data_IF_113031114885
#
_entry.id   IF_113031114885
#
_cell.length_a   1.000
_cell.length_b   1.000
_cell.length_c   1.000
_cell.angle_alpha   90.00
_cell.angle_beta   90.00
_cell.angle_gamma   90.00
#
_symmetry.space_group_name_H-M   'P 1'
#
loop_
_entity.id
_entity.type
_entity.pdbx_description
1 polymer ?
#
# COMPACT_ATOMS: atom_id res chain seq x y z
N UNK A 1 14.86 3.81 12.76
CA UNK A 1 13.53 4.16 12.32
C UNK A 1 12.80 3.63 11.21
N UNK A 2 12.25 2.76 10.92
CA UNK A 2 11.72 1.77 9.57
C UNK A 2 10.74 2.85 8.87
N UNK A 3 10.94 4.10 8.08
CA UNK A 3 10.05 4.33 7.62
C UNK A 3 9.90 3.78 6.37
N UNK A 4 8.39 3.54 6.27
CA UNK A 4 7.80 2.53 5.01
C UNK A 4 8.24 3.07 3.79
N UNK A 5 9.12 2.48 3.01
CA UNK A 5 9.86 3.09 1.91
C UNK A 5 9.17 2.14 0.56
N UNK A 6 7.84 2.91 0.27
CA UNK A 6 7.17 2.29 -1.14
C UNK A 6 8.57 2.58 -2.59
N UNK A 7 8.93 1.49 -2.56
CA UNK A 7 9.96 1.63 -4.10
C UNK A 7 11.50 2.57 -3.74
N UNK A 8 11.71 2.23 -2.30
CA UNK A 8 12.87 3.43 -1.98
C UNK A 8 12.51 4.66 -1.26
N UNK A 9 10.90 5.27 -1.36
CA UNK A 9 10.67 6.76 -0.86
C UNK A 9 9.94 6.79 0.01
N UNK A 10 10.22 7.50 0.92
CA UNK A 10 9.78 7.54 2.16
C UNK A 10 8.14 8.49 2.09
N UNK A 11 7.75 6.96 2.65
CA UNK A 11 5.89 7.90 2.96
C UNK A 11 5.65 8.99 3.36
N UNK A 12 6.44 9.78 3.99
CA UNK A 12 6.38 11.24 4.02
C UNK A 12 6.38 12.12 2.65
N UNK A 13 6.52 11.69 1.96
CA UNK A 13 6.20 11.88 0.10
C UNK A 13 5.00 12.39 0.36
N UNK A 14 4.13 13.68 -0.39
CA UNK A 14 2.68 12.95 -0.28
C UNK A 14 2.57 12.09 -1.24
N UNK A 15 0.65 11.40 -1.19
CA UNK A 15 0.47 10.14 -1.94
C UNK A 15 0.24 10.29 -3.29
N UNK A 16 -0.03 11.76 -3.72
CA UNK A 16 0.19 12.58 -4.82
C UNK A 16 1.23 12.34 -5.98
N UNK A 17 2.58 13.00 -4.90
CA UNK A 17 3.84 12.68 -5.57
C UNK A 17 4.30 11.28 -5.96
N UNK A 18 4.02 10.23 -5.13
CA UNK A 18 4.37 8.67 -5.07
C UNK A 18 3.55 7.91 -6.53
N UNK A 19 2.42 8.63 -5.99
CA UNK A 19 1.05 8.28 -7.45
C UNK A 19 1.84 8.70 -8.79
N UNK A 20 2.13 10.04 -8.90
CA UNK A 20 2.93 10.28 -10.32
C UNK A 20 3.83 9.84 -11.24
N UNK A 21 4.78 9.83 -9.56
CA UNK A 21 6.15 8.75 -10.30
C UNK A 21 6.24 7.28 -10.75
N UNK A 22 5.09 6.96 -9.93
CA UNK A 22 5.15 5.16 -10.19
C UNK A 22 4.07 5.05 -11.29
N UNK A 23 3.06 5.76 -11.73
CA UNK A 23 1.70 6.02 -12.57
C UNK A 23 1.11 5.40 -11.97
N UNK A 24 0.97 5.66 -10.55
CA UNK A 24 -0.28 4.80 -9.58
C UNK A 24 -1.54 5.78 -9.61
N UNK A 25 -2.74 5.39 -9.89
CA UNK A 25 -3.65 6.64 -9.39
C UNK A 25 -3.54 6.56 -7.85
N UNK A 26 -3.81 7.75 -7.11
CA UNK A 26 -4.18 7.95 -5.72
C UNK A 26 -4.45 7.70 -4.87
N UNK A 27 -5.93 6.81 -5.31
CA UNK A 27 -6.39 5.74 -4.88
C UNK A 27 -5.98 4.51 -4.28
N UNK A 28 -5.36 3.91 -5.44
CA UNK A 28 -4.45 2.52 -5.76
C UNK A 28 -3.25 3.49 -4.63
N UNK A 29 -2.53 4.08 -4.11
CA UNK A 29 -1.30 4.42 -3.66
C UNK A 29 -1.74 4.40 -2.20
N UNK A 30 -2.81 5.12 -1.92
CA UNK A 30 -3.49 5.47 -0.21
C UNK A 30 -3.68 3.83 -0.12
N UNK A 31 -4.56 3.54 -1.09
CA UNK A 31 -5.42 1.49 -0.38
C UNK A 31 -3.65 0.81 -0.15
N UNK A 32 -2.59 0.89 -0.94
CA UNK A 32 -1.39 0.24 -0.59
C UNK A 32 -1.23 1.04 1.10
N UNK A 33 -1.10 2.32 1.20
CA UNK A 33 -0.35 2.89 2.64
C UNK A 33 -1.27 2.32 3.60
N UNK A 34 -2.47 2.45 3.61
CA UNK A 34 -3.78 1.56 4.32
C UNK A 34 -3.30 0.30 4.92
N UNK A 35 -3.27 -0.45 3.09
CA UNK A 35 -2.84 -2.06 3.77
C UNK A 35 -2.07 -1.83 4.72
N UNK A 36 -0.35 -1.70 4.19
CA UNK A 36 0.74 -1.55 4.91
C UNK A 36 0.60 -1.34 6.46
N UNK A 37 0.25 -0.13 6.50
CA UNK A 37 -0.16 0.58 8.11
C UNK A 37 -0.88 -1.04 8.84
N UNK A 38 -1.77 -1.41 8.48
CA UNK A 38 -2.41 -2.37 8.92
C UNK A 38 -1.64 -3.44 9.15
N UNK A 39 -0.98 -4.50 8.10
CA UNK A 39 -0.62 -5.34 8.18
C UNK A 39 1.08 -5.51 7.89
N UNK A 40 1.68 -4.63 7.86
CA UNK A 40 3.46 -4.39 7.65
C UNK A 40 3.66 -4.90 6.45
N UNK A 41 2.45 -4.71 5.83
CA UNK A 41 2.93 -6.03 4.16
C UNK A 41 2.11 -4.63 2.55
N UNK A 42 3.33 -4.91 1.62
CA UNK A 42 2.56 -4.09 0.17
C UNK A 42 2.28 -5.85 -0.55
N UNK A 43 2.76 -6.84 0.32
CA UNK A 43 2.30 -8.03 -0.76
C UNK A 43 0.98 -8.36 -0.98
N UNK A 44 0.86 -9.05 -2.21
CA UNK A 44 -0.30 -9.07 -2.75
C UNK A 44 -1.30 -10.88 -1.75
N UNK A 45 -1.73 -10.37 -0.63
CA UNK A 45 -1.99 -11.46 0.53
C UNK A 45 -2.96 -11.86 -0.63
N UNK A 46 -2.68 -13.45 -0.58
CA UNK A 46 -3.74 -14.17 -1.03
C UNK A 46 -4.89 -13.79 -0.75
N UNK A 47 -5.96 -13.87 -1.95
CA UNK A 47 -7.42 -13.85 -1.04
C UNK A 47 -8.05 -15.04 -0.31
N UNK A 48 -7.68 -15.08 1.08
CA UNK A 48 -7.57 -16.33 1.32
C UNK A 48 -8.91 -15.61 1.57
N UNK A 49 -9.79 -16.64 0.95
CA UNK A 49 -11.30 -16.66 0.42
C UNK A 49 -12.36 -16.07 1.01
N UNK A 50 -13.54 -15.70 0.69
CA UNK A 50 -14.71 -15.03 1.68
C UNK A 50 -14.89 -16.47 2.75
N UNK A 51 -15.27 -15.92 3.90
CA UNK A 51 -15.28 -17.06 4.69
C UNK A 51 -16.76 -17.62 4.33
N UNK A 52 -16.46 -19.20 3.42
CA UNK A 52 -17.47 -19.78 3.00
C UNK A 52 -18.38 -19.89 4.66
N UNK A 53 -19.75 -19.23 4.63
CA UNK A 53 -20.49 -19.14 5.75
C UNK A 53 -20.77 -20.82 5.24
N UNK A 54 -20.32 -22.05 6.37
CA UNK A 54 -21.70 -23.33 6.45
C UNK A 54 -22.96 -22.76 6.68
#
# INVERSE_FOLDING_TARGET
MCGITFFGKPVSASEGAIGLELRMPKSTVHSIIVKYRLSNTVENLPRNGRPKKP
#
